data_IF_502735737955
#
_entry.id   IF_502735737955
#
_cell.length_a   1.000
_cell.length_b   1.000
_cell.length_c   1.000
_cell.angle_alpha   90.00
_cell.angle_beta   90.00
_cell.angle_gamma   90.00
#
_symmetry.space_group_name_H-M   'P 1'
#
loop_
_entity.id
_entity.type
_entity.pdbx_description
1 polymer ?
#
# COMPACT_ATOMS: atom_id res chain seq x y z
N UNK A 1 -6.96 -2.57 0.88
CA UNK A 1 -7.32 -1.39 1.00
C UNK A 1 -5.97 -0.25 2.23
N UNK A 2 -5.52 0.69 2.00
CA UNK A 2 -4.85 1.21 3.01
C UNK A 2 -5.32 2.52 3.56
N UNK A 3 -5.45 2.49 4.68
CA UNK A 3 -6.13 3.63 5.98
C UNK A 3 -4.57 3.90 6.60
N UNK A 4 -4.36 5.39 6.58
CA UNK A 4 -3.52 5.91 7.84
C UNK A 4 -4.68 6.94 8.47
N UNK A 5 -4.70 7.06 9.90
CA UNK A 5 -5.65 8.28 10.04
C UNK A 5 -5.23 8.55 11.62
N UNK A 6 -4.99 10.09 11.55
CA UNK A 6 -4.23 11.06 13.19
C UNK A 6 -5.11 11.29 13.62
N UNK A 7 -4.38 11.23 15.01
CA UNK A 7 -4.58 11.42 16.43
C UNK A 7 -5.97 12.36 16.46
N UNK A 8 -6.60 11.88 17.30
CA UNK A 8 -7.30 12.71 18.13
C UNK A 8 -8.54 12.08 19.16
N UNK A 9 -8.39 11.71 20.68
CA UNK A 9 -9.58 12.06 21.39
C UNK A 9 -9.00 11.73 23.60
N UNK A 10 -9.79 11.93 24.17
CA UNK A 10 -9.13 12.66 25.48
C UNK A 10 -8.94 10.91 26.07
N UNK A 11 -8.51 11.49 27.53
CA UNK A 11 -8.10 10.33 28.11
C UNK A 11 -9.19 9.94 29.11
N UNK A 12 -9.56 8.63 29.10
CA UNK A 12 -10.01 8.16 30.33
C UNK A 12 -8.93 6.98 31.05
N UNK A 13 -8.79 7.27 31.72
CA UNK A 13 -8.09 6.91 33.24
C UNK A 13 -8.27 5.64 33.38
N UNK A 14 -7.81 4.40 33.07
CA UNK A 14 -7.61 3.13 33.92
C UNK A 14 -6.12 2.65 34.06
N UNK A 15 -6.19 2.10 35.57
CA UNK A 15 -5.04 1.80 35.59
C UNK A 15 -5.09 0.28 36.10
N UNK A 16 -3.99 -0.18 35.24
CA UNK A 16 -4.45 -1.98 35.60
C UNK A 16 -1.84 -2.11 34.90
N UNK A 17 -1.77 -2.64 35.55
CA UNK A 17 -0.38 -3.14 35.83
C UNK A 17 0.23 -3.88 34.95
N UNK A 18 -0.69 -3.80 33.65
CA UNK A 18 0.48 -4.87 32.22
C UNK A 18 1.13 -3.65 31.47
N UNK A 19 2.58 -4.05 30.67
CA UNK A 19 2.98 -3.33 29.59
C UNK A 19 1.72 -3.12 28.49
N UNK A 20 0.87 -2.64 28.59
CA UNK A 20 -0.25 -2.34 27.59
C UNK A 20 0.87 -1.31 26.03
N UNK A 21 0.78 -1.88 25.07
CA UNK A 21 1.85 -1.29 23.92
C UNK A 21 0.95 -0.46 23.57
N UNK A 22 0.68 1.00 23.67
CA UNK A 22 -0.52 1.82 23.37
C UNK A 22 0.40 2.57 22.61
N UNK A 23 0.75 2.27 21.22
CA UNK A 23 0.64 3.27 19.93
C UNK A 23 0.43 3.32 18.45
N UNK A 24 -0.03 1.74 18.07
CA UNK A 24 -0.31 1.50 17.02
C UNK A 24 -1.68 -0.05 17.22
N UNK A 25 -2.72 0.39 16.65
CA UNK A 25 -3.62 -0.76 16.15
C UNK A 25 -3.48 -0.51 14.74
N UNK A 26 -3.51 -2.25 14.22
CA UNK A 26 -3.87 -2.78 13.03
C UNK A 26 -5.09 -2.55 12.72
N UNK A 27 -5.11 -2.65 11.48
CA UNK A 27 -6.76 -3.26 10.65
C UNK A 27 -6.97 -4.30 11.15
N UNK A 28 -5.79 -5.37 11.02
CA UNK A 28 -6.18 -6.88 11.52
C UNK A 28 -5.81 -7.08 12.99
N UNK A 29 -5.92 -6.01 13.80
CA UNK A 29 -6.00 -6.52 15.40
C UNK A 29 -7.80 -5.67 15.33
N UNK A 30 -8.10 -4.86 14.56
CA UNK A 30 -9.63 -4.33 14.98
C UNK A 30 -10.68 -5.32 14.39
N UNK A 31 -9.92 -6.40 13.32
CA UNK A 31 -10.81 -6.92 12.91
C UNK A 31 -11.30 -8.38 13.98
N UNK A 32 -9.80 -9.07 14.58
CA UNK A 32 -9.41 -9.89 15.69
C UNK A 32 -10.65 -9.09 16.94
N UNK A 33 -10.75 -8.10 16.96
CA UNK A 33 -11.41 -7.91 18.28
C UNK A 33 -12.81 -7.36 18.01
N UNK A 34 -13.40 -7.46 17.01
CA UNK A 34 -14.70 -7.60 16.50
C UNK A 34 -14.95 -9.44 16.73
N UNK A 35 -14.25 -10.07 15.82
CA UNK A 35 -14.34 -11.49 15.93
C UNK A 35 -13.79 -12.01 17.31
N UNK A 36 -13.15 -11.94 18.45
CA UNK A 36 -13.31 -12.12 19.88
C UNK A 36 -11.95 -11.31 20.20
N UNK A 37 -12.91 -10.33 21.69
CA UNK A 37 -12.51 -9.32 22.36
C UNK A 37 -11.20 -10.03 23.31
N UNK A 38 -11.87 -11.35 23.97
CA UNK A 38 -10.61 -11.85 24.34
C UNK A 38 -9.41 -12.71 23.41
N UNK A 39 -9.89 -13.26 22.75
CA UNK A 39 -8.28 -13.67 22.22
C UNK A 39 -7.45 -12.78 21.56
N UNK A 40 -8.17 -10.82 21.28
CA UNK A 40 -7.38 -9.93 21.03
C UNK A 40 -6.64 -9.66 22.38
N UNK A 41 -7.62 -9.63 23.34
CA UNK A 41 -6.43 -9.56 24.71
C UNK A 41 -5.30 -9.94 25.04
N UNK A 42 -5.21 -11.64 24.70
CA UNK A 42 -4.17 -12.59 24.96
C UNK A 42 -3.70 -12.34 23.72
N UNK A 43 -3.57 -11.73 22.96
CA UNK A 43 -2.37 -11.84 21.72
C UNK A 43 -1.85 -10.55 22.34
N UNK A 44 -2.49 -9.54 22.63
CA UNK A 44 -1.40 -8.04 23.41
C UNK A 44 -1.23 -8.57 24.65
N UNK A 45 -1.72 -9.77 25.79
CA UNK A 45 -0.75 -10.18 26.67
C UNK A 45 0.58 -10.69 26.33
N UNK A 46 1.07 -11.44 24.99
CA UNK A 46 2.04 -12.08 24.17
C UNK A 46 1.42 -12.95 23.61
N UNK A 47 0.35 -14.15 23.60
CA UNK A 47 -0.18 -15.06 23.43
C UNK A 47 0.18 -14.92 21.67
N UNK A 48 0.86 -15.99 21.20
CA UNK A 48 1.00 -16.11 19.91
C UNK A 48 -0.17 -16.81 18.90
N UNK A 49 -1.33 -16.29 18.76
CA UNK A 49 -2.01 -17.74 17.41
C UNK A 49 -0.97 -18.80 16.99
N UNK A 50 -1.74 -20.22 17.21
CA UNK A 50 -1.16 -21.15 16.24
C UNK A 50 -2.00 -21.54 15.47
N UNK A 51 -1.82 -20.94 13.82
CA UNK A 51 -2.70 -22.31 12.93
C UNK A 51 -1.90 -22.41 11.63
N UNK A 52 -1.76 -23.49 11.18
CA UNK A 52 -1.20 -23.45 9.98
C UNK A 52 -2.10 -23.08 8.46
N UNK A 53 -3.85 -22.33 8.80
CA UNK A 53 -3.87 -21.34 7.79
C UNK A 53 -3.66 -20.17 8.19
N UNK A 54 -3.31 -19.42 9.28
CA UNK A 54 -2.66 -18.20 9.50
C UNK A 54 -1.31 -17.91 9.05
N UNK A 55 -0.60 -18.79 8.70
CA UNK A 55 1.00 -19.03 8.34
C UNK A 55 0.82 -19.05 6.66
N UNK A 56 0.05 -19.58 5.97
CA UNK A 56 -0.35 -19.45 4.92
C UNK A 56 -0.99 -18.34 4.16
N UNK A 57 -1.82 -17.64 5.21
CA UNK A 57 -2.38 -16.85 4.98
C UNK A 57 -1.25 -14.94 4.79
N UNK A 58 -0.44 -15.06 5.76
CA UNK A 58 0.92 -14.40 5.76
C UNK A 58 1.22 -14.37 4.42
N UNK A 59 1.69 -15.89 4.57
CA UNK A 59 3.09 -15.73 3.34
C UNK A 59 2.03 -14.89 1.98
N UNK A 60 0.61 -15.67 1.75
CA UNK A 60 -0.13 -15.11 0.61
C UNK A 60 -0.43 -13.70 0.68
N UNK A 61 -0.40 -12.79 1.88
CA UNK A 61 -0.17 -11.45 1.59
C UNK A 61 0.99 -10.75 1.31
N UNK A 62 2.11 -10.96 1.81
CA UNK A 62 3.11 -10.78 1.47
C UNK A 62 3.71 -10.83 0.07
N UNK A 63 3.79 -12.00 -0.42
CA UNK A 63 3.80 -12.70 -1.93
C UNK A 63 2.41 -11.45 -2.66
N UNK A 64 2.02 -11.10 -2.71
CA UNK A 64 0.78 -9.94 -3.35
C UNK A 64 0.96 -8.73 -3.39
N UNK A 65 2.18 -8.23 -1.88
CA UNK A 65 2.12 -6.97 -1.44
C UNK A 65 3.53 -7.20 -2.03
N UNK A 66 4.55 -7.47 -2.35
CA UNK A 66 5.38 -7.79 -3.59
C UNK A 66 5.62 -7.26 -4.68
N UNK A 67 4.27 -8.39 -5.11
CA UNK A 67 4.09 -8.46 -6.41
C UNK A 67 3.13 -6.56 -7.08
N UNK A 68 2.55 -6.70 -6.15
CA UNK A 68 1.84 -5.07 -6.16
C UNK A 68 2.99 -4.15 -6.20
N UNK A 69 3.95 -4.02 -5.36
CA UNK A 69 5.00 -3.20 -5.30
C UNK A 69 5.85 -3.20 -6.71
N UNK A 70 6.25 -4.86 -7.52
CA UNK A 70 6.61 -4.97 -8.68
C UNK A 70 6.17 -4.62 -9.74
N UNK A 71 4.25 -4.62 -10.02
CA UNK A 71 4.04 -4.09 -11.07
C UNK A 71 4.36 -2.53 -11.08
N UNK A 72 3.84 -1.91 -9.57
CA UNK A 72 4.62 -0.34 -9.48
C UNK A 72 5.42 0.21 -10.07
N UNK A 73 5.99 -0.27 -10.07
CA UNK A 73 7.64 0.11 -10.96
C UNK A 73 7.72 0.50 -12.25
N UNK A 74 7.07 -1.52 -12.59
CA UNK A 74 7.24 -1.42 -14.12
C UNK A 74 6.18 -0.52 -14.59
N UNK A 75 5.25 0.07 -13.91
CA UNK A 75 4.43 1.26 -14.58
C UNK A 75 4.63 2.31 -14.93
N UNK A 76 5.52 2.88 -13.58
CA UNK A 76 6.43 3.89 -14.12
C UNK A 76 7.36 3.72 -15.26
N UNK A 77 8.25 2.99 -15.10
CA UNK A 77 8.92 2.65 -16.07
C UNK A 77 8.10 2.94 -17.31
N UNK A 78 6.80 2.06 -17.99
CA UNK A 78 6.21 2.02 -18.82
C UNK A 78 5.58 3.81 -19.32
N UNK A 79 5.48 4.36 -17.69
CA UNK A 79 4.90 5.82 -18.75
C UNK A 79 5.86 6.45 -18.62
N UNK A 80 7.20 6.51 -18.23
CA UNK A 80 8.47 7.11 -18.91
C UNK A 80 8.49 6.56 -20.60
N UNK A 81 8.87 5.77 -21.01
CA UNK A 81 8.75 5.16 -21.89
C UNK A 81 7.45 6.10 -23.17
N UNK A 82 6.22 5.27 -23.00
CA UNK A 82 5.26 5.80 -23.48
C UNK A 82 5.48 7.65 -23.37
N UNK A 83 5.88 8.38 -22.51
CA UNK A 83 6.34 10.29 -22.57
C UNK A 83 7.54 9.99 -24.17
N UNK A 84 8.41 9.61 -23.83
CA UNK A 84 9.15 9.13 -24.63
C UNK A 84 9.08 8.90 -26.02
N UNK A 85 7.92 8.39 -25.96
CA UNK A 85 7.66 7.27 -27.25
C UNK A 85 6.80 8.83 -27.99
N UNK A 86 5.71 9.85 -27.10
CA UNK A 86 4.88 10.70 -27.58
C UNK A 86 5.77 11.95 -28.07
N UNK A 87 7.00 12.21 -27.51
CA UNK A 87 8.07 13.05 -27.64
C UNK A 87 8.65 13.06 -29.05
N UNK A 88 8.63 11.83 -29.32
CA UNK A 88 9.69 11.22 -30.59
C UNK A 88 8.03 11.59 -31.54
N UNK A 89 7.46 11.19 -31.35
CA UNK A 89 5.63 11.63 -32.53
C UNK A 89 5.71 12.86 -32.96
N UNK A 90 5.92 13.68 -31.79
CA UNK A 90 5.43 14.81 -32.03
C UNK A 90 6.71 15.68 -32.55
N UNK A 91 7.75 15.41 -32.64
CA UNK A 91 9.30 15.73 -32.72
C UNK A 91 8.72 15.22 -34.59
N UNK A 92 8.94 14.02 -34.95
CA UNK A 92 8.56 13.95 -36.35
C UNK A 92 7.75 14.64 -36.88
N UNK A 93 6.50 14.50 -36.19
CA UNK A 93 5.43 15.47 -37.36
C UNK A 93 5.46 16.64 -37.10
N UNK A 94 5.92 17.53 -36.50
CA UNK A 94 6.65 18.54 -36.73
C UNK A 94 7.69 19.01 -37.94
N UNK A 95 8.62 18.26 -37.83
CA UNK A 95 9.82 18.26 -38.84
C UNK A 95 8.81 18.27 -40.21
N UNK A 96 7.53 17.36 -40.79
CA UNK A 96 7.54 16.65 -41.57
C UNK A 96 6.48 18.09 -42.27
N UNK A 97 5.73 18.84 -40.83
CA UNK A 97 4.76 19.84 -41.39
C UNK A 97 5.86 20.91 -41.78
N UNK A 98 6.43 21.64 -40.73
CA UNK A 98 7.84 22.52 -41.30
C UNK A 98 8.57 22.05 -43.11
N UNK A 99 8.67 20.82 -43.09
CA UNK A 99 9.28 20.69 -44.61
C UNK A 99 7.92 21.09 -45.74
N UNK A 100 7.10 20.47 -45.32
CA UNK A 100 5.79 20.46 -46.55
C UNK A 100 5.37 22.17 -46.20
N UNK A 101 5.83 23.25 -45.45
CA UNK A 101 5.68 24.33 -45.64
C UNK A 101 6.70 24.88 -46.17
N UNK A 102 8.14 24.67 -46.13
CA UNK A 102 9.02 24.84 -46.97
C UNK A 102 8.96 24.42 -48.67
N UNK A 103 8.70 23.81 -48.53
CA UNK A 103 8.47 22.97 -49.99
C UNK A 103 7.05 23.79 -51.12
N UNK A 104 5.71 24.82 -50.42
CA UNK A 104 4.91 25.33 -50.40
C UNK A 104 4.97 26.59 -50.78
N UNK A 105 6.33 27.25 -49.98
CA UNK A 105 6.35 28.49 -49.84
C UNK A 105 7.49 29.09 -51.12
#
# INVERSE_FOLDING_TARGET
>A
MFFQQKNGFMKHKINDSSSYKMEIISASEISQFLYCSISWHLQRCGYKPKSDLLETGIKRHTSLGKTISYIGYELQKSRRLALAGYLLIAVSLSVIILWVIILVA
#
